data_IF_276877185582
#
_entry.id   IF_276877185582
#
_cell.length_a   1.000
_cell.length_b   1.000
_cell.length_c   1.000
_cell.angle_alpha   90.00
_cell.angle_beta   90.00
_cell.angle_gamma   90.00
#
_symmetry.space_group_name_H-M   'P 1'
#
loop_
_entity.id
_entity.type
_entity.pdbx_description
1 polymer ?
#
# COMPACT_ATOMS: atom_id res chain seq x y z
N UNK A 1 34.14 23.41 14.95
CA UNK A 1 32.70 22.90 15.10
C UNK A 1 31.82 21.65 15.43
N UNK A 2 31.34 21.54 16.31
CA UNK A 2 30.40 19.85 15.87
C UNK A 2 28.89 20.32 15.18
N UNK A 3 29.29 19.61 13.69
CA UNK A 3 28.27 19.57 12.83
C UNK A 3 26.99 18.95 14.08
N UNK A 4 25.93 19.47 14.15
CA UNK A 4 24.54 19.26 14.63
C UNK A 4 24.59 17.69 13.90
N UNK A 5 24.14 16.59 13.79
CA UNK A 5 23.70 15.37 13.06
C UNK A 5 22.33 15.57 12.81
N UNK A 6 21.67 15.38 11.94
CA UNK A 6 20.08 15.70 11.88
C UNK A 6 19.72 13.78 11.44
N UNK A 7 18.86 13.47 11.96
CA UNK A 7 18.06 12.35 11.81
C UNK A 7 17.70 12.30 10.25
N UNK A 8 17.68 11.54 9.30
CA UNK A 8 17.21 11.63 7.83
C UNK A 8 16.08 11.17 7.66
N UNK A 9 15.41 10.63 9.07
CA UNK A 9 13.79 10.39 8.69
C UNK A 9 12.85 11.39 9.30
N UNK A 10 13.10 11.86 11.11
CA UNK A 10 12.53 12.60 11.39
C UNK A 10 12.71 13.99 11.29
N UNK A 11 14.25 14.46 10.85
CA UNK A 11 14.55 15.59 10.34
C UNK A 11 14.97 16.27 11.60
N UNK A 12 15.03 15.76 13.03
CA UNK A 12 15.35 16.10 14.47
C UNK A 12 17.08 16.21 14.18
N UNK A 13 17.18 17.36 15.30
CA UNK A 13 19.16 16.64 15.96
C UNK A 13 18.77 15.33 16.67
N UNK A 14 19.91 14.79 16.76
CA UNK A 14 20.68 13.31 17.36
C UNK A 14 21.30 13.96 18.29
N UNK A 15 20.63 13.95 19.64
CA UNK A 15 21.46 14.46 20.63
C UNK A 15 22.08 13.31 21.52
N UNK A 16 21.73 12.14 20.82
CA UNK A 16 22.82 10.98 21.55
C UNK A 16 23.20 10.07 20.36
N UNK A 17 23.73 9.02 19.95
CA UNK A 17 24.70 8.16 19.33
C UNK A 17 23.76 7.61 18.21
N UNK A 18 23.32 8.45 17.23
CA UNK A 18 23.28 8.08 16.08
C UNK A 18 23.55 7.06 14.70
N UNK A 19 22.71 6.26 14.40
CA UNK A 19 23.03 4.95 13.77
C UNK A 19 23.64 5.29 11.98
N UNK A 20 24.50 4.74 11.45
CA UNK A 20 24.70 5.01 10.40
C UNK A 20 24.05 3.35 9.28
N UNK A 21 22.62 3.63 8.67
CA UNK A 21 21.88 2.80 8.75
C UNK A 21 22.47 1.68 7.70
N UNK A 22 23.19 2.79 6.45
CA UNK A 22 23.47 2.08 5.00
C UNK A 22 24.62 3.07 4.26
N UNK A 23 24.65 2.85 3.02
CA UNK A 23 25.83 3.57 2.55
C UNK A 23 25.63 4.66 1.80
N UNK A 24 24.17 5.19 1.83
CA UNK A 24 23.45 6.74 1.93
C UNK A 24 24.61 7.50 2.05
N UNK A 25 24.79 8.58 1.13
CA UNK A 25 25.73 10.01 1.37
C UNK A 25 24.19 11.18 0.88
N UNK A 26 24.31 12.20 1.59
CA UNK A 26 24.22 13.77 1.49
C UNK A 26 25.23 14.72 1.32
N UNK A 27 25.79 15.11 0.59
CA UNK A 27 26.63 16.23 0.92
C UNK A 27 28.05 15.66 0.68
N UNK A 28 27.91 14.28 0.31
CA UNK A 28 29.45 13.45 0.48
C UNK A 28 29.56 12.89 1.84
N UNK A 29 28.85 13.03 2.78
CA UNK A 29 28.70 12.32 4.27
C UNK A 29 27.65 11.32 4.27
N UNK A 30 27.69 10.61 5.36
CA UNK A 30 27.01 8.95 5.42
C UNK A 30 25.49 9.89 6.05
N UNK A 31 24.82 9.31 5.66
CA UNK A 31 23.48 9.49 6.76
C UNK A 31 23.34 8.95 7.53
N UNK A 32 22.54 9.52 8.54
CA UNK A 32 22.51 9.41 9.64
C UNK A 32 21.37 9.25 10.38
N UNK A 33 20.74 8.38 11.02
CA UNK A 33 19.47 7.93 12.07
C UNK A 33 19.06 7.73 13.19
N UNK A 34 18.29 8.67 13.85
CA UNK A 34 17.79 7.26 15.34
C UNK A 34 17.39 5.88 14.80
N UNK A 35 18.65 5.29 15.50
CA UNK A 35 17.59 3.58 15.42
C UNK A 35 16.15 3.19 15.45
N UNK A 36 15.92 3.88 16.46
CA UNK A 36 14.29 3.57 16.76
C UNK A 36 13.43 4.40 15.17
N UNK A 37 13.94 5.53 14.63
CA UNK A 37 13.12 5.75 13.47
C UNK A 37 13.42 5.14 12.30
N UNK A 38 14.51 4.06 12.00
CA UNK A 38 15.02 3.17 11.17
C UNK A 38 14.18 2.04 11.22
N UNK A 39 13.68 1.54 12.68
CA UNK A 39 13.06 0.17 13.00
C UNK A 39 11.21 0.95 12.82
N UNK A 40 11.20 1.98 13.21
CA UNK A 40 9.50 2.10 12.73
C UNK A 40 9.08 2.20 11.13
N UNK A 41 10.70 3.35 10.43
CA UNK A 41 10.24 3.07 8.96
C UNK A 41 9.90 1.77 8.33
N UNK A 42 10.88 0.91 9.20
CA UNK A 42 11.28 -0.59 8.68
C UNK A 42 9.48 -1.37 8.38
N UNK A 43 9.12 -1.10 9.64
CA UNK A 43 7.47 -1.51 10.07
C UNK A 43 6.67 -1.07 9.38
N UNK A 44 6.51 0.40 9.13
CA UNK A 44 5.48 0.70 8.14
C UNK A 44 5.61 1.08 6.86
N UNK A 45 6.77 0.06 6.04
CA UNK A 45 6.79 -0.42 4.50
C UNK A 45 5.86 -1.62 4.14
N UNK A 46 5.32 -1.13 3.44
CA UNK A 46 4.32 -2.40 2.69
C UNK A 46 5.40 -3.15 2.05
N UNK A 47 4.87 -4.39 3.04
CA UNK A 47 5.10 -5.32 2.57
C UNK A 47 5.10 -5.85 1.12
N UNK A 48 6.74 -6.53 0.24
CA UNK A 48 6.55 -6.53 -0.96
C UNK A 48 5.65 -8.20 -0.75
N UNK A 49 4.30 -7.81 -1.99
CA UNK A 49 3.90 -9.46 -2.45
C UNK A 49 4.56 -9.94 -2.92
N UNK A 50 4.77 -10.97 -3.61
CA UNK A 50 5.25 -11.87 -3.91
C UNK A 50 5.60 -11.41 -5.45
N UNK A 51 5.36 -10.38 -6.04
CA UNK A 51 5.75 -9.95 -7.75
C UNK A 51 6.22 -8.39 -7.07
N UNK A 52 6.67 -7.96 -5.85
CA UNK A 52 7.50 -6.70 -5.71
C UNK A 52 8.45 -6.77 -6.32
N UNK A 53 9.13 -6.02 -7.02
CA UNK A 53 10.57 -5.64 -7.77
C UNK A 53 11.65 -4.71 -6.24
N UNK A 54 12.59 -5.27 -6.44
CA UNK A 54 13.57 -5.18 -5.08
C UNK A 54 13.35 -3.95 -4.36
N UNK A 55 12.73 -2.80 -4.81
CA UNK A 55 12.80 -1.54 -4.40
C UNK A 55 11.74 -1.39 -2.89
N UNK A 56 10.65 -2.84 -2.85
CA UNK A 56 10.06 -3.19 -1.35
C UNK A 56 9.98 -3.45 -0.64
N UNK A 57 11.44 -4.45 -0.60
CA UNK A 57 12.13 -5.34 0.65
C UNK A 57 12.13 -4.68 1.38
N UNK A 58 11.53 -4.78 2.97
CA UNK A 58 11.60 -4.14 4.08
C UNK A 58 13.53 -4.22 4.78
N UNK A 59 14.16 -5.30 4.46
CA UNK A 59 15.34 -5.49 4.48
C UNK A 59 16.56 -4.63 3.72
N UNK A 60 16.09 -3.92 2.70
CA UNK A 60 17.21 -3.41 2.52
C UNK A 60 16.76 -1.96 2.02
N UNK A 61 17.34 -0.93 2.25
CA UNK A 61 17.18 0.21 2.19
C UNK A 61 16.44 1.21 0.98
N UNK A 62 15.54 1.31 1.22
CA UNK A 62 14.28 2.50 -0.13
C UNK A 62 15.58 3.62 -0.99
N UNK A 63 16.88 4.14 -0.62
CA UNK A 63 17.21 4.89 -1.61
C UNK A 63 18.07 4.08 -2.31
N UNK A 64 19.31 3.09 -1.22
CA UNK A 64 20.42 2.48 -2.15
C UNK A 64 20.06 1.19 -2.90
N UNK A 65 19.13 0.94 -1.96
CA UNK A 65 18.75 -0.95 -1.88
C UNK A 65 20.15 -1.21 -1.23
N UNK A 66 20.94 -1.10 -0.38
CA UNK A 66 21.74 -1.87 0.17
C UNK A 66 21.29 -2.60 1.49
N UNK A 67 21.57 -4.04 2.17
CA UNK A 67 20.65 -4.25 3.42
C UNK A 67 21.66 -3.32 4.46
N UNK A 68 20.33 -3.50 5.30
CA UNK A 68 20.83 -2.41 6.41
C UNK A 68 21.82 -3.19 7.64
N UNK A 69 22.67 -1.77 8.04
CA UNK A 69 23.72 -2.23 8.92
C UNK A 69 23.63 -3.01 9.89
N UNK A 70 22.39 -2.54 10.44
CA UNK A 70 21.97 -2.80 11.70
C UNK A 70 21.15 -4.10 11.62
N UNK A 71 21.11 -4.51 13.35
CA UNK A 71 19.88 -5.43 13.21
C UNK A 71 18.65 -5.31 13.71
N UNK A 72 17.90 -4.95 12.42
CA UNK A 72 16.43 -4.46 12.82
C UNK A 72 15.47 -5.56 13.12
N UNK A 73 14.20 -5.39 13.10
CA UNK A 73 13.14 -6.12 13.95
C UNK A 73 12.53 -6.03 12.15
N UNK A 74 12.61 -7.29 11.84
CA UNK A 74 12.00 -7.20 10.66
C UNK A 74 10.57 -7.77 10.48
N UNK A 75 9.24 -6.77 9.85
CA UNK A 75 8.19 -7.45 10.01
C UNK A 75 7.60 -8.81 9.64
N UNK A 76 6.63 -9.81 10.69
CA UNK A 76 6.54 -10.72 10.11
C UNK A 76 5.79 -10.87 8.27
N UNK A 77 6.06 -11.63 7.70
CA UNK A 77 5.53 -11.83 6.51
C UNK A 77 3.85 -11.95 6.55
N UNK A 78 3.43 -11.25 5.69
CA UNK A 78 1.74 -11.50 5.85
C UNK A 78 1.13 -12.73 5.69
N UNK A 79 0.32 -13.21 6.04
CA UNK A 79 -0.20 -14.84 6.70
C UNK A 79 -0.81 -14.34 5.43
N UNK A 80 -0.25 -15.39 4.29
CA UNK A 80 -0.96 -16.09 3.04
C UNK A 80 -2.56 -16.53 3.25
N UNK A 81 -3.10 -15.85 3.09
CA UNK A 81 -4.77 -15.87 3.64
C UNK A 81 -5.05 -17.07 2.32
N UNK A 82 -6.04 -17.73 2.71
CA UNK A 82 -6.69 -18.57 1.62
C UNK A 82 -7.42 -18.33 1.45
N UNK A 83 -8.12 -18.73 -0.16
CA UNK A 83 -9.06 -18.26 -0.86
C UNK A 83 -10.12 -17.98 -0.74
N UNK A 84 -10.79 -18.96 0.53
CA UNK A 84 -12.11 -18.12 1.44
C UNK A 84 -12.14 -16.79 1.66
N UNK A 85 -10.53 -16.99 2.88
CA UNK A 85 -10.54 -15.80 3.75
C UNK A 85 -10.90 -14.77 2.47
N UNK A 86 -9.92 -14.43 1.85
CA UNK A 86 -10.00 -13.40 0.27
C UNK A 86 -10.95 -12.93 0.16
N UNK A 87 -12.17 -14.02 -0.34
CA UNK A 87 -13.64 -14.01 -0.90
C UNK A 87 -14.14 -13.08 0.30
N UNK A 88 -14.02 -13.58 1.27
CA UNK A 88 -14.77 -13.38 2.61
C UNK A 88 -14.47 -11.97 2.65
N UNK A 89 -12.97 -11.46 2.69
CA UNK A 89 -12.84 -9.96 3.08
C UNK A 89 -13.08 -9.55 1.87
N UNK A 90 -13.39 -9.36 0.32
CA UNK A 90 -13.60 -8.71 -0.90
C UNK A 90 -15.24 -8.59 -0.13
N UNK A 91 -16.28 -9.69 0.24
CA UNK A 91 -17.09 -9.50 0.21
C UNK A 91 -17.68 -8.69 1.65
N UNK A 92 -17.15 -8.29 2.21
CA UNK A 92 -17.63 -7.32 3.84
C UNK A 92 -16.80 -5.88 3.42
N UNK A 93 -16.00 -6.35 2.30
CA UNK A 93 -14.94 -4.56 1.60
C UNK A 93 -16.94 -4.52 0.78
N UNK A 94 -17.26 -4.56 -0.22
CA UNK A 94 -17.88 -4.80 -0.66
C UNK A 94 -19.34 -4.18 -0.23
N UNK A 95 -19.88 -4.73 0.79
CA UNK A 95 -20.85 -4.88 1.48
C UNK A 95 -20.98 -3.17 2.75
N UNK A 96 -19.51 -3.21 3.01
CA UNK A 96 -19.91 -2.13 3.92
C UNK A 96 -19.64 -0.66 2.89
N UNK A 97 -18.75 -1.17 1.58
CA UNK A 97 -18.55 0.39 0.70
C UNK A 97 -20.01 0.69 0.09
N UNK A 98 -20.90 -0.57 -0.54
CA UNK A 98 -22.12 -0.40 -0.78
C UNK A 98 -23.27 0.69 0.15
N UNK A 99 -23.31 -0.33 1.62
CA UNK A 99 -23.54 0.48 2.53
C UNK A 99 -23.57 2.16 2.74
N UNK A 100 -22.32 2.38 2.68
CA UNK A 100 -21.44 3.95 2.87
C UNK A 100 -22.07 4.69 1.46
N UNK A 101 -22.19 4.11 0.19
CA UNK A 101 -22.74 4.81 -0.93
C UNK A 101 -24.19 5.34 -1.09
N UNK A 102 -25.03 3.69 -0.66
CA UNK A 102 -26.06 4.28 -0.47
C UNK A 102 -26.71 4.89 0.55
N UNK A 103 -25.79 5.27 1.40
CA UNK A 103 -26.13 5.90 2.78
C UNK A 103 -27.12 5.50 3.83
N UNK A 104 -27.13 4.30 3.63
CA UNK A 104 -28.10 3.17 4.72
C UNK A 104 -27.71 3.66 6.11
N UNK A 105 -28.56 3.72 6.73
CA UNK A 105 -28.59 4.08 8.14
C UNK A 105 -27.82 5.38 8.37
N UNK A 106 -27.53 6.39 8.02
CA UNK A 106 -26.73 7.48 7.39
C UNK A 106 -25.48 7.77 7.66
N UNK A 107 -25.05 6.25 7.03
CA UNK A 107 -23.57 6.55 6.71
C UNK A 107 -22.82 7.25 5.95
N UNK A 108 -22.21 7.77 5.90
CA UNK A 108 -21.43 8.54 5.31
C UNK A 108 -20.15 8.04 4.15
N UNK A 109 -20.23 8.43 2.96
CA UNK A 109 -19.56 8.09 1.89
C UNK A 109 -17.84 8.41 2.05
N UNK A 110 -17.22 7.39 1.53
CA UNK A 110 -15.70 7.55 1.78
C UNK A 110 -14.62 7.17 0.38
N UNK A 111 -13.80 8.15 0.06
CA UNK A 111 -13.14 8.65 -1.58
C UNK A 111 -13.09 7.27 -2.09
N UNK A 112 -12.64 6.38 -1.28
CA UNK A 112 -12.29 4.56 -1.63
C UNK A 112 -13.71 3.88 -2.16
N UNK A 113 -15.35 4.16 -1.41
CA UNK A 113 -16.05 3.18 -1.70
C UNK A 113 -16.35 3.01 -3.21
N UNK A 114 -16.41 3.71 -4.07
CA UNK A 114 -16.36 3.83 -5.44
C UNK A 114 -15.69 2.91 -6.08
N UNK A 115 -14.50 3.38 -5.99
CA UNK A 115 -13.52 2.33 -6.26
C UNK A 115 -13.36 0.77 -5.73
N UNK A 116 -13.82 0.72 -5.10
CA UNK A 116 -14.44 -0.52 -4.42
C UNK A 116 -15.17 -1.32 -5.20
N UNK A 117 -16.66 -0.64 -5.05
CA UNK A 117 -17.52 -1.05 -6.26
C UNK A 117 -17.60 -1.41 -7.39
N UNK A 118 -16.64 -0.57 -7.76
CA UNK A 118 -16.66 -0.65 -9.28
C UNK A 118 -15.92 -2.05 -9.69
N UNK A 119 -14.56 -2.04 -8.79
CA UNK A 119 -13.06 -2.97 -9.41
C UNK A 119 -13.93 -4.18 -8.54
N UNK A 120 -13.73 -3.99 -7.87
CA UNK A 120 -14.56 -5.52 -6.54
C UNK A 120 -15.93 -6.08 -7.24
N UNK A 121 -16.84 -4.89 -7.28
CA UNK A 121 -18.16 -5.48 -7.30
C UNK A 121 -18.42 -6.61 -8.44
N UNK A 122 -18.02 -6.45 -10.04
CA UNK A 122 -17.91 -7.35 -10.93
C UNK A 122 -17.78 -8.70 -11.11
N UNK A 123 -16.99 -9.22 -9.72
CA UNK A 123 -16.14 -10.19 -9.65
C UNK A 123 -16.97 -11.27 -8.59
N UNK A 124 -17.59 -10.32 -7.77
CA UNK A 124 -19.28 -10.94 -6.78
C UNK A 124 -20.42 -10.84 -6.89
N UNK A 125 -21.20 -11.52 -6.84
CA UNK A 125 -22.63 -11.53 -6.66
C UNK A 125 -23.01 -10.82 -5.13
N UNK A 126 -23.77 -9.64 -5.64
CA UNK A 126 -24.56 -8.95 -4.66
C UNK A 126 -25.18 -7.38 -5.32
N UNK A 127 -25.95 -6.83 -3.89
CA UNK A 127 -26.81 -5.79 -4.29
C UNK A 127 -26.09 -4.48 -4.94
N UNK A 128 -25.05 -4.22 -5.65
CA UNK A 128 -23.98 -3.47 -6.12
C UNK A 128 -24.05 -3.82 -7.05
N UNK A 129 -24.48 -4.92 -8.34
CA UNK A 129 -24.39 -5.28 -9.54
C UNK A 129 -25.92 -4.23 -10.15
N UNK A 130 -27.02 -4.53 -9.02
CA UNK A 130 -28.33 -3.18 -9.45
C UNK A 130 -28.15 -1.97 -9.18
N UNK A 131 -27.23 -1.57 -10.66
CA UNK A 131 -26.72 -0.58 -10.82
C UNK A 131 -28.23 1.01 -9.75
N UNK A 132 -27.27 1.49 -8.91
CA UNK A 132 -27.89 3.01 -8.19
C UNK A 132 -27.20 3.59 -9.79
N UNK A 133 -27.57 4.60 -10.16
CA UNK A 133 -26.79 5.33 -11.14
C UNK A 133 -25.67 6.15 -10.45
N UNK A 134 -24.38 5.39 -10.50
CA UNK A 134 -23.46 5.75 -10.04
C UNK A 134 -22.72 7.00 -10.59
N UNK A 135 -23.52 8.47 -10.64
CA UNK A 135 -23.11 9.24 -10.95
C UNK A 135 -21.98 10.13 -9.74
N UNK A 136 -20.56 8.81 -9.55
CA UNK A 136 -20.15 9.83 -8.97
C UNK A 136 -18.90 10.07 -9.79
N UNK A 137 -18.87 11.55 -10.05
CA UNK A 137 -17.37 12.23 -10.10
C UNK A 137 -15.98 11.96 -9.72
N UNK A 138 -15.59 10.70 -10.67
CA UNK A 138 -14.58 9.92 -10.07
C UNK A 138 -13.34 10.89 -9.70
N UNK A 139 -12.53 11.06 -8.47
CA UNK A 139 -11.41 11.81 -8.60
C UNK A 139 -10.31 11.40 -9.61
N UNK A 140 -9.48 12.74 -9.34
CA UNK A 140 -8.21 12.60 -10.93
C UNK A 140 -7.58 11.36 -10.29
N UNK A 141 -7.41 10.88 -9.03
CA UNK A 141 -6.62 9.83 -8.48
C UNK A 141 -7.27 8.45 -9.36
N UNK A 142 -8.75 8.35 -8.83
CA UNK A 142 -9.53 7.12 -8.94
C UNK A 142 -9.39 7.11 -10.19
N UNK A 143 -9.67 7.70 -11.28
CA UNK A 143 -9.84 8.00 -13.12
C UNK A 143 -8.07 7.45 -13.01
N UNK A 144 -7.02 7.62 -12.63
CA UNK A 144 -5.92 6.99 -12.85
C UNK A 144 -5.44 6.31 -12.37
N UNK A 145 -6.37 5.35 -11.34
CA UNK A 145 -6.04 3.99 -11.13
C UNK A 145 -6.98 3.03 -11.86
N UNK A 146 -8.33 3.41 -12.01
CA UNK A 146 -8.69 2.68 -13.40
C UNK A 146 -8.07 2.64 -14.62
N UNK A 147 -7.48 3.65 -15.20
CA UNK A 147 -6.70 3.79 -16.46
C UNK A 147 -5.96 2.71 -16.21
N UNK A 148 -5.15 2.44 -14.89
CA UNK A 148 -3.51 1.30 -14.98
C UNK A 148 -4.75 0.08 -14.89
N UNK A 149 -5.80 0.04 -14.31
CA UNK A 149 -6.44 -1.10 -14.87
C UNK A 149 -7.29 -1.87 -15.56
N UNK A 150 -7.87 -0.96 -16.76
CA UNK A 150 -8.16 -0.92 -18.18
C UNK A 150 -6.84 -1.33 -18.74
N UNK A 151 -6.02 -0.85 -18.62
CA UNK A 151 -4.43 -1.14 -19.80
C UNK A 151 -4.23 -2.76 -19.29
N UNK A 152 -4.43 -2.93 -18.38
CA UNK A 152 -3.90 -4.40 -18.41
C UNK A 152 -5.18 -5.35 -18.71
N UNK A 153 -6.64 -5.25 -18.74
CA UNK A 153 -7.61 -5.83 -19.33
C UNK A 153 -7.85 -6.03 -20.32
N UNK A 154 -7.56 -5.24 -21.26
CA UNK A 154 -7.59 -5.16 -22.31
C UNK A 154 -7.67 -6.44 -23.26
N UNK A 155 -7.28 -7.79 -22.61
CA UNK A 155 -7.19 -9.18 -23.59
C UNK A 155 -8.87 -9.65 -23.22
N UNK A 156 -9.94 -10.10 -23.74
CA UNK A 156 -10.65 -11.01 -23.22
C UNK A 156 -10.09 -12.62 -23.36
N UNK A 157 -10.15 -13.02 -22.43
CA UNK A 157 -10.18 -14.36 -21.73
C UNK A 157 -9.35 -14.77 -20.58
N UNK A 158 -9.77 -15.15 -19.23
CA UNK A 158 -9.90 -15.67 -18.15
C UNK A 158 -8.56 -15.66 -16.98
N UNK A 159 -7.92 -14.21 -18.13
CA UNK A 159 -6.48 -13.61 -16.94
C UNK A 159 -7.07 -12.47 -16.75
N UNK A 160 -7.77 -11.94 -16.54
CA UNK A 160 -8.73 -10.90 -15.93
C UNK A 160 -8.47 -10.75 -14.75
N UNK A 161 -9.05 -12.18 -13.63
CA UNK A 161 -9.10 -12.37 -12.35
C UNK A 161 -7.92 -12.30 -11.74
N UNK A 162 -6.55 -12.84 -12.40
CA UNK A 162 -5.08 -12.87 -11.61
C UNK A 162 -4.88 -11.66 -12.22
N UNK A 163 -4.77 -10.78 -12.89
CA UNK A 163 -4.22 -9.42 -12.88
C UNK A 163 -5.45 -8.97 -12.30
N UNK A 164 -6.42 -8.79 -11.62
CA UNK A 164 -7.35 -7.75 -10.74
C UNK A 164 -6.54 -9.01 -9.53
N UNK A 165 -6.64 -9.93 -8.96
CA UNK A 165 -5.83 -10.38 -7.99
C UNK A 165 -4.18 -9.46 -7.77
N UNK A 166 -3.45 -8.99 -8.46
CA UNK A 166 -2.22 -8.18 -8.75
C UNK A 166 -2.67 -7.03 -8.18
N UNK A 167 -3.73 -6.15 -8.54
CA UNK A 167 -4.19 -5.13 -8.23
C UNK A 167 -5.05 -5.53 -6.66
N UNK A 168 -5.78 -6.08 -6.35
CA UNK A 168 -5.97 -6.10 -5.14
C UNK A 168 -5.15 -6.64 -3.82
N UNK A 169 -3.95 -7.01 -4.27
CA UNK A 169 -3.13 -7.20 -3.06
C UNK A 169 -2.41 -6.44 -2.76
N UNK A 170 -2.49 -5.16 -3.22
CA UNK A 170 -2.10 -3.65 -3.56
C UNK A 170 -2.88 -2.75 -2.63
N UNK A 171 -3.80 -2.95 -1.72
CA UNK A 171 -4.59 -1.74 -0.79
C UNK A 171 -4.12 -2.73 0.53
#
# INVERSE_FOLDING_TARGET
MATERTCRICFDVIESEGVMPCECRDGGEFTIAHEACIQQWINLRPMPSAVATDQKDPSRCEVCGTAWKQDYQMPEAPVELSRAEWDDRAQALLLAAFARHTRLGGLQPRDGDAAILHVLGPLYDGPWQRRPTLTATLSKGTRRLLAKLRGATGGRNSSSVEQLRGALRHY
#
